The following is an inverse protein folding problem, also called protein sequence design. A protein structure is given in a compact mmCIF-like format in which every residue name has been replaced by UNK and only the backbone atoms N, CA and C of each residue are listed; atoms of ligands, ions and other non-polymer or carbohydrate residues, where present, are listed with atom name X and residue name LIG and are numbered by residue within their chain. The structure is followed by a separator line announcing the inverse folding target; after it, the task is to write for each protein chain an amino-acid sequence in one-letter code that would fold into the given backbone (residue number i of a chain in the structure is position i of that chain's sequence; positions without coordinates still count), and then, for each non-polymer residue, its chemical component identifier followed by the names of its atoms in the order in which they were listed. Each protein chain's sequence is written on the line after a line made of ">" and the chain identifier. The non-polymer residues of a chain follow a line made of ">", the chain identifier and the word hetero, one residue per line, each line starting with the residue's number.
data_IF_565123791797
#
_entry.id   IF_565123791797
#
_cell.length_a   1.000
_cell.length_b   1.000
_cell.length_c   1.000
_cell.angle_alpha   90.00
_cell.angle_beta   90.00
_cell.angle_gamma   90.00
#
_symmetry.space_group_name_H-M   'P 1'
#
loop_
_entity.id
_entity.type
_entity.pdbx_description
1 polymer ?
#
# COMPACT_ATOMS: atom_id res chain seq x y z
N UNK A 1 -0.45 13.72 13.04
CA UNK A 1 -1.22 12.73 11.77
C UNK A 1 -1.96 13.65 10.98
N UNK A 2 -1.44 13.41 9.39
CA UNK A 2 -2.10 14.45 8.45
C UNK A 2 -3.35 13.75 8.33
N UNK A 3 -4.46 14.80 8.59
CA UNK A 3 -6.25 14.59 8.33
C UNK A 3 -6.49 13.85 6.83
N UNK A 4 -7.26 12.71 7.00
CA UNK A 4 -7.52 11.67 6.28
C UNK A 4 -7.97 12.60 4.90
N UNK A 5 -8.63 13.66 4.57
CA UNK A 5 -8.86 14.74 3.97
C UNK A 5 -7.38 15.05 2.97
N UNK A 6 -6.17 15.05 3.41
CA UNK A 6 -5.07 15.49 2.90
C UNK A 6 -4.27 14.42 1.49
N UNK A 7 -5.12 13.32 2.43
CA UNK A 7 -4.45 11.84 0.90
C UNK A 7 -5.00 11.85 -0.39
N UNK A 8 -3.92 11.97 -1.68
CA UNK A 8 -4.70 11.47 -2.82
C UNK A 8 -4.92 10.71 -2.62
N UNK A 9 -6.08 10.46 -3.78
CA UNK A 9 -6.50 9.28 -3.99
C UNK A 9 -6.44 8.78 -5.70
N UNK A 10 -5.99 8.14 -5.99
CA UNK A 10 -5.86 7.72 -7.10
C UNK A 10 -6.42 6.88 -7.64
N UNK A 11 -7.05 6.15 -9.02
CA UNK A 11 -7.60 5.17 -9.93
C UNK A 11 -6.73 4.18 -10.02
N UNK A 12 -7.76 2.84 -9.52
CA UNK A 12 -7.26 1.62 -9.43
C UNK A 12 -6.06 1.31 -10.24
N UNK A 13 -6.38 1.62 -11.66
CA UNK A 13 -5.62 1.59 -13.12
C UNK A 13 -4.61 1.99 -12.49
N UNK A 14 -4.66 3.65 -12.75
CA UNK A 14 -3.01 4.20 -12.12
C UNK A 14 -1.91 3.47 -10.93
N UNK A 15 -2.96 2.89 -10.18
CA UNK A 15 -2.06 2.46 -8.98
C UNK A 15 -1.12 0.61 -9.74
N UNK A 16 -2.22 0.28 -10.59
CA UNK A 16 -1.47 -1.47 -10.97
C UNK A 16 -0.22 -0.72 -11.83
N UNK A 17 -0.43 0.05 -12.58
CA UNK A 17 0.57 0.46 -13.95
C UNK A 17 1.49 0.63 -13.10
N UNK A 18 1.47 1.57 -11.86
CA UNK A 18 2.61 2.41 -10.67
C UNK A 18 3.48 0.90 -9.99
N UNK A 19 2.41 0.18 -10.09
CA UNK A 19 3.01 -0.79 -8.93
C UNK A 19 3.66 -2.02 -9.99
N UNK A 20 3.44 -2.21 -11.08
CA UNK A 20 3.78 -2.82 -12.19
C UNK A 20 4.91 -2.76 -12.73
N UNK A 21 5.05 -0.95 -12.57
CA UNK A 21 6.41 -0.55 -13.37
C UNK A 21 7.47 -0.44 -11.82
N UNK A 22 7.21 -1.07 -11.02
CA UNK A 22 8.22 -0.79 -9.76
C UNK A 22 8.43 0.43 -8.81
N UNK A 23 7.50 1.23 -9.49
CA UNK A 23 7.54 2.66 -8.93
C UNK A 23 6.93 2.76 -7.74
N UNK A 24 6.43 2.52 -7.28
CA UNK A 24 5.18 1.98 -5.99
C UNK A 24 5.05 0.74 -5.51
N UNK A 25 4.60 1.10 -4.28
CA UNK A 25 4.82 -0.11 -2.92
C UNK A 25 3.35 -0.17 -2.50
N UNK A 26 2.62 -1.70 -3.20
CA UNK A 26 1.11 -1.41 -2.49
C UNK A 26 1.23 -2.61 -1.35
N UNK A 27 0.22 -1.59 -0.42
CA UNK A 27 0.13 -1.89 0.92
C UNK A 27 -1.16 -2.40 1.43
N UNK A 28 -1.56 -3.71 1.60
CA UNK A 28 -3.04 -4.07 2.19
C UNK A 28 -3.38 -3.54 3.52
N UNK A 29 -3.88 -2.11 3.93
CA UNK A 29 -3.83 -1.43 4.64
C UNK A 29 -5.16 -1.91 5.29
N UNK A 30 -5.98 -3.29 5.36
CA UNK A 30 -6.69 -3.66 6.51
C UNK A 30 -5.92 -3.86 8.08
N UNK A 31 -6.35 -4.12 8.95
CA UNK A 31 -5.87 -4.21 10.41
C UNK A 31 -6.41 -5.35 10.62
N UNK A 32 -6.68 -5.94 9.88
CA UNK A 32 -6.77 -7.20 10.30
C UNK A 32 -6.28 -8.19 9.35
N UNK A 33 -5.26 -9.41 10.27
CA UNK A 33 -4.49 -10.16 9.14
C UNK A 33 -5.27 -11.40 7.73
N UNK A 34 -6.19 -11.40 8.41
CA UNK A 34 -7.73 -12.37 7.75
C UNK A 34 -7.85 -11.99 6.66
N UNK A 35 -8.59 -10.82 6.75
CA UNK A 35 -8.74 -9.83 5.57
C UNK A 35 -7.77 -9.51 4.53
N UNK A 36 -6.73 -9.24 4.85
CA UNK A 36 -5.59 -8.82 3.83
C UNK A 36 -5.46 -10.42 3.29
N UNK A 37 -5.39 -11.12 4.05
CA UNK A 37 -4.92 -12.52 3.22
C UNK A 37 -5.99 -13.29 2.11
N UNK A 38 -7.41 -13.04 2.82
CA UNK A 38 -8.65 -13.01 1.75
C UNK A 38 -8.55 -12.36 0.33
N UNK A 39 -8.23 -11.11 1.36
CA UNK A 39 -8.83 -9.93 -0.41
C UNK A 39 -7.44 -9.21 -0.79
N UNK A 40 -6.19 -10.04 -0.35
CA UNK A 40 -4.68 -9.73 -1.41
C UNK A 40 -4.62 -9.43 -2.74
N UNK A 41 -4.57 -8.27 -3.28
CA UNK A 41 -3.98 -7.68 -4.25
C UNK A 41 -2.68 -8.47 -4.65
N UNK A 42 -2.83 -8.90 -6.13
CA UNK A 42 -1.13 -9.42 -6.17
C UNK A 42 -0.07 -8.34 -6.33
N UNK A 43 1.30 -8.88 -6.03
CA UNK A 43 2.34 -7.83 -6.04
C UNK A 43 2.27 -6.74 -4.53
N UNK A 44 0.99 -6.67 -3.57
CA UNK A 44 0.84 -6.30 -2.43
C UNK A 44 1.44 -7.00 -0.79
N UNK A 45 2.08 -5.70 0.32
CA UNK A 45 2.32 -6.42 0.87
C UNK A 45 1.42 -6.01 2.15
N UNK A 46 1.22 -7.16 3.27
CA UNK A 46 0.55 -6.50 4.57
C UNK A 46 1.16 -5.44 5.36
N UNK A 47 0.17 -4.76 5.73
CA UNK A 47 0.59 -3.53 6.80
C UNK A 47 1.71 -3.57 7.92
N UNK A 48 1.28 -4.98 8.19
CA UNK A 48 2.59 -5.88 9.41
C UNK A 48 4.04 -5.86 8.81
N UNK A 49 3.64 -6.13 7.30
CA UNK A 49 5.00 -6.06 6.51
C UNK A 49 5.86 -4.94 6.74
N UNK A 50 5.20 -4.33 5.99
CA UNK A 50 5.60 -2.36 5.99
C UNK A 50 6.18 -2.02 7.27
N UNK A 51 5.21 -2.32 8.58
CA UNK A 51 5.40 -1.65 9.42
C UNK A 51 7.19 -2.28 9.94
N UNK A 52 7.64 -3.23 9.57
CA UNK A 52 8.90 -4.48 10.13
C UNK A 52 9.84 -3.76 8.88
N UNK A 53 9.22 -3.10 7.49
CA UNK A 53 10.38 -3.01 6.52
C UNK A 53 10.82 -1.03 6.27
N UNK A 54 9.76 -0.72 7.16
CA UNK A 54 9.84 1.38 7.47
C UNK A 54 10.66 1.66 7.52
N UNK A 55 11.48 1.25 8.45
CA UNK A 55 13.48 1.84 8.36
C UNK A 55 14.20 1.94 7.52
N UNK A 56 14.17 0.49 6.61
CA UNK A 56 14.50 -0.06 5.48
C UNK A 56 14.14 0.77 4.30
N UNK A 57 12.87 1.29 3.95
CA UNK A 57 12.21 1.80 2.97
C UNK A 57 13.25 2.92 2.14
N UNK A 58 13.60 3.22 1.25
CA UNK A 58 13.55 4.50 0.90
C UNK A 58 12.80 5.82 0.69
N UNK A 59 13.13 6.70 0.97
CA UNK A 59 11.91 7.74 1.39
C UNK A 59 11.42 8.32 -0.27
N UNK A 60 12.14 8.22 -0.75
CA UNK A 60 11.38 8.66 -2.26
C UNK A 60 10.58 7.53 -2.71
N UNK A 61 10.33 6.09 -2.31
CA UNK A 61 9.41 5.21 -2.49
C UNK A 61 7.70 5.76 -2.41
N UNK A 62 7.12 5.65 -3.91
CA UNK A 62 5.76 5.81 -3.48
C UNK A 62 5.00 5.05 -2.76
N UNK A 63 3.99 4.95 -1.93
CA UNK A 63 3.25 3.76 -1.05
C UNK A 63 2.08 4.28 -1.13
N UNK A 64 1.42 3.28 -1.99
CA UNK A 64 -0.24 3.13 -2.33
C UNK A 64 -0.58 1.99 -1.18
N UNK A 65 -2.05 2.78 -0.07
CA UNK A 65 -2.40 1.99 0.68
C UNK A 65 -4.18 1.73 -0.10
N UNK A 66 -4.19 0.20 0.12
CA UNK A 66 -5.69 -0.08 -0.12
C UNK A 66 -6.56 -1.14 0.87
N UNK A 67 -8.34 -0.25 0.95
CA UNK A 67 -8.46 -0.97 2.41
C UNK A 67 -9.65 -0.65 1.77
N UNK A 68 -10.94 -1.36 2.42
CA UNK A 68 -12.27 -1.29 2.32
C UNK A 68 -13.07 -0.05 2.67
#
# INVERSE_FOLDING_TARGET
>A
MPKAEEIERIPVKEAYEKVNAKKALLICAYEDALDCAILRLEGSISIQEFRKKRSTLPLDTELIFYCA
#
